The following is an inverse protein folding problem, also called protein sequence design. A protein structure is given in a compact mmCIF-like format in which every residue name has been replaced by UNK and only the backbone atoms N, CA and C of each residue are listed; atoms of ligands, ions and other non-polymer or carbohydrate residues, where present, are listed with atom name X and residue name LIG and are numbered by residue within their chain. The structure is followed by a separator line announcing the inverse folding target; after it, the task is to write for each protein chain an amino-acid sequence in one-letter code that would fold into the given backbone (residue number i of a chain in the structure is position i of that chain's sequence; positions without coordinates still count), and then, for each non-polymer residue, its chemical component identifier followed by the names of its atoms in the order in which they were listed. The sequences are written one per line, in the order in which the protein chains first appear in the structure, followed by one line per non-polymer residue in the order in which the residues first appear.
data_IF_326351334147
#
_entry.id   IF_326351334147
#
_cell.length_a   1.000
_cell.length_b   1.000
_cell.length_c   1.000
_cell.angle_alpha   90.00
_cell.angle_beta   90.00
_cell.angle_gamma   90.00
#
_symmetry.space_group_name_H-M   'P 1'
#
loop_
_entity.id
_entity.type
_entity.pdbx_description
1 polymer ?
#
# COMPACT_ATOMS: atom_id res chain seq x y z
N UNK A 1 14.66 12.49 -1.32
CA UNK A 1 14.05 13.53 -2.68
C UNK A 1 15.25 13.43 -4.02
N UNK A 2 16.60 13.94 -3.54
CA UNK A 2 16.93 14.10 -4.93
C UNK A 2 17.51 12.74 -5.39
N UNK A 3 17.86 11.85 -4.86
CA UNK A 3 17.60 10.16 -5.11
C UNK A 3 16.21 10.44 -5.87
N UNK A 4 15.22 10.48 -5.83
CA UNK A 4 14.13 10.37 -6.51
C UNK A 4 14.11 10.97 -7.43
N UNK A 5 14.48 12.74 -7.42
CA UNK A 5 14.28 13.37 -8.88
C UNK A 5 15.40 12.84 -10.02
N UNK A 6 16.25 12.13 -9.74
CA UNK A 6 17.64 11.59 -10.74
C UNK A 6 16.67 10.29 -11.28
N UNK A 7 15.87 9.07 -10.15
CA UNK A 7 15.97 8.05 -10.51
C UNK A 7 14.39 8.21 -11.30
N UNK A 8 13.63 9.19 -10.99
CA UNK A 8 12.52 9.21 -11.88
C UNK A 8 12.32 10.11 -13.48
N UNK A 9 13.51 11.04 -13.48
CA UNK A 9 13.67 12.11 -14.11
C UNK A 9 12.87 13.11 -14.07
N UNK A 10 12.49 13.70 -12.85
CA UNK A 10 11.58 14.81 -12.46
C UNK A 10 12.00 16.00 -13.29
N UNK A 11 11.09 16.90 -13.72
CA UNK A 11 11.56 17.73 -14.79
C UNK A 11 10.97 18.99 -14.18
N UNK A 12 9.94 19.24 -13.36
CA UNK A 12 9.19 19.91 -12.31
C UNK A 12 8.96 19.99 -10.97
N UNK A 13 9.12 20.24 -10.23
CA UNK A 13 9.60 20.36 -8.56
C UNK A 13 8.60 21.39 -8.23
N UNK A 14 7.76 21.27 -7.16
CA UNK A 14 6.53 22.07 -6.71
C UNK A 14 6.66 22.17 -5.06
N UNK A 15 7.48 23.14 -4.68
CA UNK A 15 7.60 23.44 -3.31
C UNK A 15 6.30 24.29 -2.28
N UNK A 16 5.36 23.66 -1.93
CA UNK A 16 4.05 24.24 -0.81
C UNK A 16 4.80 24.77 0.75
N UNK A 17 4.53 25.63 0.60
CA UNK A 17 4.25 26.55 1.82
C UNK A 17 5.78 26.33 2.51
N UNK A 18 7.18 26.34 2.34
CA UNK A 18 8.45 26.00 2.78
C UNK A 18 9.51 26.29 1.94
N UNK A 19 9.54 27.38 2.53
CA UNK A 19 10.58 28.62 1.89
C UNK A 19 11.74 27.95 2.50
N UNK A 20 13.09 27.73 3.77
CA UNK A 20 14.36 27.28 3.52
C UNK A 20 14.19 25.92 2.85
N UNK A 21 12.83 24.93 2.35
CA UNK A 21 12.67 23.83 1.33
C UNK A 21 13.18 24.26 0.17
N UNK A 22 12.97 25.15 -0.43
CA UNK A 22 12.94 25.81 -1.74
C UNK A 22 14.18 26.15 -2.29
N UNK A 23 14.58 27.07 -1.16
CA UNK A 23 15.95 27.80 -1.32
C UNK A 23 17.25 26.45 -1.92
N UNK A 24 16.84 25.61 -0.30
CA UNK A 24 17.82 24.37 -0.38
C UNK A 24 17.57 23.64 -2.02
N UNK A 25 16.36 22.92 -1.95
CA UNK A 25 16.05 22.30 -3.13
C UNK A 25 17.36 23.17 -4.68
N UNK A 26 16.40 24.56 -4.57
CA UNK A 26 17.28 25.09 -5.76
C UNK A 26 18.31 25.61 -5.82
N UNK A 27 18.83 25.13 -5.11
CA UNK A 27 20.75 25.15 -4.84
C UNK A 27 21.29 24.13 -4.82
N UNK A 28 20.67 23.16 -4.85
CA UNK A 28 21.31 21.48 -4.92
C UNK A 28 20.63 20.91 -6.11
N UNK A 29 19.95 21.24 -6.99
CA UNK A 29 19.52 21.28 -7.80
C UNK A 29 19.95 21.93 -9.25
N UNK A 30 20.34 23.04 -8.76
CA UNK A 30 21.53 23.93 -10.25
C UNK A 30 22.84 23.32 -9.93
N UNK A 31 23.28 22.74 -9.09
CA UNK A 31 24.30 21.55 -8.84
C UNK A 31 24.42 20.51 -9.40
N UNK A 32 23.47 19.85 -9.59
CA UNK A 32 23.39 18.81 -10.65
C UNK A 32 23.25 18.73 -11.92
N UNK A 33 24.13 18.22 -12.64
CA UNK A 33 24.32 18.43 -13.88
C UNK A 33 23.67 16.82 -14.04
N UNK A 34 22.38 16.49 -14.69
CA UNK A 34 21.63 15.79 -14.94
C UNK A 34 21.41 15.96 -16.46
N UNK A 35 22.23 14.95 -16.84
CA UNK A 35 22.56 14.79 -18.21
C UNK A 35 21.88 15.46 -19.73
N UNK A 36 20.86 16.04 -19.31
CA UNK A 36 19.80 16.28 -20.22
C UNK A 36 18.98 17.28 -19.84
N UNK A 37 18.87 17.93 -19.03
CA UNK A 37 17.94 19.19 -18.37
C UNK A 37 18.31 19.71 -17.00
N UNK A 38 18.39 20.49 -16.06
CA UNK A 38 18.15 20.96 -14.66
C UNK A 38 16.30 20.86 -14.25
N UNK A 39 16.28 20.32 -13.33
CA UNK A 39 14.99 20.47 -12.76
C UNK A 39 14.26 22.10 -12.51
N UNK A 40 12.72 22.63 -12.65
CA UNK A 40 12.31 23.72 -12.51
C UNK A 40 11.97 23.40 -11.43
N UNK A 41 12.28 24.32 -9.95
CA UNK A 41 11.64 24.66 -8.52
C UNK A 41 10.94 25.52 -8.59
N UNK A 42 9.60 25.15 -8.40
CA UNK A 42 8.64 26.38 -8.42
C UNK A 42 8.32 26.37 -6.84
N UNK A 43 8.13 27.63 -6.37
CA UNK A 43 7.22 27.88 -4.87
C UNK A 43 5.55 28.32 -4.94
N UNK A 44 5.05 27.22 -4.76
CA UNK A 44 3.75 27.71 -4.34
C UNK A 44 3.19 28.06 -2.84
N UNK A 45 2.54 29.09 -2.36
CA UNK A 45 1.35 29.26 -1.17
C UNK A 45 0.92 27.93 -1.17
N UNK A 46 0.79 27.59 0.64
CA UNK A 46 -0.20 27.08 1.14
C UNK A 46 -1.27 27.57 1.00
N UNK A 47 -2.78 26.64 0.59
CA UNK A 47 -4.11 26.88 0.30
C UNK A 47 -4.64 27.01 1.81
N UNK A 48 -5.83 27.77 1.98
CA UNK A 48 -5.83 28.46 3.52
C UNK A 48 -7.02 27.47 3.81
N UNK A 49 -7.46 26.33 2.90
CA UNK A 49 -8.56 25.40 3.51
C UNK A 49 -6.93 24.28 3.93
N UNK A 50 -6.42 24.51 4.14
CA UNK A 50 -5.16 23.02 4.23
C UNK A 50 -5.16 23.22 6.03
N UNK A 51 -5.84 22.08 6.51
CA UNK A 51 -6.10 21.65 7.95
C UNK A 51 -5.19 20.51 7.98
N UNK A 52 -4.23 20.98 9.20
CA UNK A 52 -3.37 19.05 9.68
C UNK A 52 -4.10 18.36 10.05
N UNK A 53 -3.71 17.40 9.90
CA UNK A 53 -4.53 16.07 10.06
C UNK A 53 -4.20 15.47 11.46
N UNK A 54 -4.84 14.97 12.59
CA UNK A 54 -4.29 13.94 13.21
C UNK A 54 -3.84 12.48 12.73
N UNK A 55 -2.95 12.41 13.51
CA UNK A 55 -2.49 10.68 13.45
C UNK A 55 -3.68 9.58 13.85
N UNK A 56 -4.89 9.97 14.37
CA UNK A 56 -6.30 9.14 14.19
C UNK A 56 -6.97 8.96 12.73
N UNK A 57 -6.99 10.32 12.53
CA UNK A 57 -7.44 10.45 10.94
C UNK A 57 -6.75 9.57 9.65
N UNK A 58 -5.41 9.96 9.56
CA UNK A 58 -4.54 9.52 9.21
C UNK A 58 -4.68 7.99 9.48
N UNK A 59 -4.62 7.17 10.46
CA UNK A 59 -4.96 5.73 10.61
C UNK A 59 -6.41 5.11 9.70
N UNK A 60 -7.28 6.13 10.27
CA UNK A 60 -8.75 6.09 9.52
C UNK A 60 -8.74 5.58 8.39
N UNK A 61 -8.03 6.82 7.35
CA UNK A 61 -8.18 6.58 6.00
C UNK A 61 -7.04 6.00 5.70
N UNK A 62 -5.95 5.60 6.08
CA UNK A 62 -4.97 3.87 6.07
C UNK A 62 -6.00 3.09 6.07
N UNK A 63 -7.26 2.48 6.70
CA UNK A 63 -7.52 1.66 6.76
C UNK A 63 -9.24 2.09 6.09
N UNK A 64 -9.30 3.01 5.63
CA UNK A 64 -10.45 3.13 4.45
C UNK A 64 -10.10 2.29 3.13
N UNK A 65 -8.90 2.79 2.74
CA UNK A 65 -8.06 2.50 1.88
C UNK A 65 -7.93 1.36 1.36
N UNK A 66 -7.57 0.07 2.74
CA UNK A 66 -7.56 -1.00 2.27
C UNK A 66 -9.06 -1.58 2.32
N UNK A 67 -9.67 -1.11 3.47
CA UNK A 67 -10.77 -1.65 2.98
C UNK A 67 -11.62 -1.59 1.41
N UNK A 68 -11.35 -0.25 0.79
CA UNK A 68 -11.61 0.38 -0.37
C UNK A 68 -11.13 -0.76 -1.79
N UNK A 69 -9.97 -1.38 -0.93
CA UNK A 69 -9.56 -2.24 -1.90
C UNK A 69 -9.81 -3.74 -1.86
N UNK A 70 -10.54 -3.90 -1.06
CA UNK A 70 -11.53 -5.22 -0.94
C UNK A 70 -12.89 -5.16 -1.15
N UNK A 71 -13.61 -4.10 -0.96
CA UNK A 71 -14.85 -3.95 -0.65
C UNK A 71 -15.29 -2.94 -1.24
N UNK A 72 -14.41 -2.21 -2.57
CA UNK A 72 -14.81 -1.37 -3.14
C UNK A 72 -15.63 0.32 -2.68
N UNK A 73 -16.01 0.54 -3.58
CA UNK A 73 -16.97 2.01 -2.82
C UNK A 73 -17.97 1.72 -1.97
N UNK A 74 -18.48 2.56 -1.42
CA UNK A 74 -20.05 2.23 -1.28
C UNK A 74 -20.91 2.44 -2.27
N UNK A 75 -21.89 1.64 -3.09
CA UNK A 75 -22.76 2.37 -4.29
C UNK A 75 -24.45 1.93 -3.32
N UNK A 76 -25.64 2.49 -3.77
CA UNK A 76 -26.81 2.70 -3.36
C UNK A 76 -27.10 0.76 -4.01
N UNK A 77 -27.77 0.47 -3.19
CA UNK A 77 -28.13 -0.83 -3.30
C UNK A 77 -29.44 -1.06 -4.27
N UNK A 78 -29.85 -2.17 -4.82
CA UNK A 78 -30.70 -1.97 -5.98
C UNK A 78 -31.86 -1.90 -5.96
N UNK A 79 -32.56 -1.57 -4.85
CA UNK A 79 -33.76 -0.69 -4.89
C UNK A 79 -33.79 1.13 -4.73
N UNK A 80 -32.69 1.36 -5.12
CA UNK A 80 -32.75 3.18 -5.05
C UNK A 80 -32.14 3.27 -6.64
N UNK A 81 -33.92 4.13 -7.36
CA UNK A 81 -33.53 4.63 -8.96
C UNK A 81 -32.78 5.96 -8.37
N UNK A 82 -31.86 6.02 -9.67
CA UNK A 82 -31.54 7.63 -9.30
C UNK A 82 -32.33 8.50 -10.26
N UNK A 83 -33.13 9.14 -9.27
CA UNK A 83 -33.08 10.76 -9.69
C UNK A 83 -31.98 11.46 -10.23
N UNK A 84 -31.39 11.28 -11.19
CA UNK A 84 -30.58 12.53 -11.87
C UNK A 84 -30.54 13.92 -11.57
N UNK A 85 -29.79 14.81 -10.43
CA UNK A 85 -30.43 16.15 -10.09
C UNK A 85 -29.81 16.95 -10.89
N UNK A 86 -30.74 17.16 -12.19
CA UNK A 86 -30.66 18.33 -13.65
C UNK A 86 -31.05 19.59 -12.50
N UNK A 87 -30.18 20.66 -12.02
CA UNK A 87 -30.74 22.18 -11.76
C UNK A 87 -31.80 22.46 -12.43
N UNK A 88 -32.91 22.64 -11.91
CA UNK A 88 -34.22 24.04 -12.16
C UNK A 88 -35.53 23.92 -11.58
N UNK A 89 -35.70 25.19 -10.87
CA UNK A 89 -36.94 25.66 -10.83
C UNK A 89 -37.62 24.95 -9.76
N UNK A 90 -38.36 25.77 -8.76
CA UNK A 90 -39.60 26.60 -8.18
C UNK A 90 -40.66 25.22 -7.54
N UNK A 91 -40.83 26.03 -6.27
CA UNK A 91 -42.47 25.89 -5.90
C UNK A 91 -43.08 24.64 -5.36
N UNK A 92 -43.05 24.63 -4.15
CA UNK A 92 -44.20 24.21 -2.96
C UNK A 92 -44.97 22.83 -3.62
N UNK A 93 -45.24 21.82 -2.67
CA UNK A 93 -46.67 21.34 -1.86
C UNK A 93 -46.02 20.17 -1.13
N UNK A 94 -47.10 20.27 -0.19
CA UNK A 94 -47.53 19.29 0.62
C UNK A 94 -46.62 17.73 1.28
N UNK A 95 -46.08 17.99 2.66
CA UNK A 95 -45.95 17.28 3.19
C UNK A 95 -46.30 15.73 3.83
N UNK A 96 -46.18 14.82 3.19
CA UNK A 96 -46.66 13.50 3.36
C UNK A 96 -45.51 12.73 3.90
N UNK A 97 -45.67 12.50 5.70
CA UNK A 97 -44.45 11.70 5.98
C UNK A 97 -44.44 10.76 5.23
N UNK A 98 -43.19 10.65 5.19
CA UNK A 98 -41.84 8.76 4.74
C UNK A 98 -42.02 8.69 5.74
N UNK A 99 -41.73 7.44 6.33
CA UNK A 99 -40.97 6.99 7.29
C UNK A 99 -39.41 7.02 6.58
N UNK A 100 -37.96 7.80 7.04
CA UNK A 100 -36.89 7.99 6.52
C UNK A 100 -36.37 6.56 6.72
N UNK A 101 -36.73 5.69 5.19
CA UNK A 101 -35.92 4.78 4.98
C UNK A 101 -34.34 4.69 4.25
N UNK A 102 -33.23 4.87 5.59
CA UNK A 102 -31.99 5.23 5.15
C UNK A 102 -31.27 4.67 4.08
N UNK A 103 -31.14 5.05 2.95
CA UNK A 103 -30.50 3.98 1.63
C UNK A 103 -29.68 3.63 2.22
N UNK A 104 -29.63 2.14 2.31
CA UNK A 104 -28.60 1.19 2.17
C UNK A 104 -27.41 1.00 1.28
N UNK A 105 -26.47 1.59 2.04
CA UNK A 105 -25.12 1.27 1.31
C UNK A 105 -24.27 0.46 0.92
N UNK A 106 -24.28 -0.48 0.10
CA UNK A 106 -23.69 -2.06 -0.19
C UNK A 106 -22.07 -1.91 -0.63
N UNK A 107 -21.32 -2.44 -0.20
CA UNK A 107 -20.07 -2.78 -1.01
C UNK A 107 -20.55 -3.29 -2.56
N UNK A 108 -19.31 -2.53 -3.58
CA UNK A 108 -19.27 -2.61 -4.71
C UNK A 108 -18.90 -4.11 -5.08
N UNK A 109 -17.80 -4.51 -3.99
CA UNK A 109 -17.17 -5.72 -4.19
C UNK A 109 -17.26 -6.63 -3.00
N UNK A 110 -16.89 -7.70 -3.76
CA UNK A 110 -17.37 -8.92 -2.65
C UNK A 110 -16.04 -9.92 -2.49
N UNK A 111 -14.87 -9.39 -1.59
CA UNK A 111 -13.78 -10.12 -1.69
C UNK A 111 -14.20 -11.30 -0.72
N UNK A 112 -12.99 -12.26 -1.97
CA UNK A 112 -13.14 -13.87 -1.60
C UNK A 112 -12.46 -14.69 -0.01
N UNK A 113 -12.92 -15.45 0.56
CA UNK A 113 -12.09 -16.15 1.75
C UNK A 113 -11.21 -17.20 1.24
N UNK A 114 -9.99 -17.64 1.08
CA UNK A 114 -8.93 -18.34 0.34
C UNK A 114 -8.33 -18.88 1.45
N UNK A 115 -8.35 -20.50 1.94
CA UNK A 115 -7.84 -21.04 2.91
C UNK A 115 -6.32 -22.62 1.96
N UNK A 116 -5.14 -22.06 2.49
CA UNK A 116 -3.83 -22.70 2.24
C UNK A 116 -3.31 -23.58 3.88
N UNK A 117 -3.28 -24.05 3.15
CA UNK A 117 -1.75 -25.24 4.26
C UNK A 117 -0.54 -24.37 4.21
N UNK A 118 -0.33 -24.41 5.29
CA UNK A 118 1.06 -23.79 5.62
C UNK A 118 2.40 -24.59 5.30
N UNK A 119 2.10 -25.55 4.87
CA UNK A 119 3.45 -26.59 3.92
C UNK A 119 3.35 -25.81 2.30
N UNK A 120 2.10 -25.18 2.25
CA UNK A 120 1.93 -24.64 0.50
C UNK A 120 2.28 -22.76 0.79
N UNK A 121 2.46 -22.54 1.92
CA UNK A 121 2.65 -20.85 2.01
C UNK A 121 4.40 -20.85 2.10
N UNK A 122 4.95 -20.11 1.50
CA UNK A 122 6.25 -19.10 1.76
C UNK A 122 5.94 -17.55 2.15
N UNK A 123 6.22 -17.23 3.60
CA UNK A 123 6.36 -16.02 3.98
C UNK A 123 8.02 -15.82 4.11
N UNK A 124 7.96 -14.15 3.53
CA UNK A 124 9.14 -13.70 3.94
C UNK A 124 9.22 -12.33 4.55
N UNK A 125 9.91 -11.87 5.15
CA UNK A 125 9.98 -10.61 6.30
C UNK A 125 10.78 -9.93 5.79
N UNK A 126 11.20 -8.67 5.65
CA UNK A 126 12.05 -7.56 5.70
C UNK A 126 13.21 -7.69 6.68
N UNK A 127 14.33 -7.50 6.19
CA UNK A 127 15.47 -7.49 7.58
C UNK A 127 16.37 -6.45 7.06
N UNK A 128 16.73 -5.28 7.57
CA UNK A 128 17.46 -4.23 7.37
C UNK A 128 18.87 -4.63 8.22
N UNK A 129 19.55 -4.85 7.27
CA UNK A 129 21.09 -4.80 8.13
C UNK A 129 21.64 -3.73 7.96
N UNK A 130 21.24 -2.51 8.95
CA UNK A 130 22.12 -0.99 8.77
C UNK A 130 23.13 -1.30 9.40
N UNK A 131 24.20 -1.83 8.97
CA UNK A 131 25.92 -1.67 9.48
C UNK A 131 25.54 -0.06 8.76
N UNK A 132 26.16 0.75 10.17
CA UNK A 132 26.76 2.16 9.94
C UNK A 132 28.23 1.94 9.65
N UNK A 133 28.73 2.64 7.97
CA UNK A 133 30.21 2.53 7.88
C UNK A 133 31.31 3.41 8.73
N UNK A 134 30.98 2.96 10.01
CA UNK A 134 31.96 3.24 10.88
C UNK A 134 31.99 1.87 11.80
N UNK A 135 31.54 1.03 11.01
CA UNK A 135 32.09 -0.56 11.77
C UNK A 135 32.99 -1.57 10.80
N UNK A 136 32.79 -0.67 9.53
CA UNK A 136 33.92 -1.58 8.89
C UNK A 136 35.37 -0.88 8.83
N UNK A 137 36.13 -2.07 8.81
CA UNK A 137 37.57 -1.82 8.46
C UNK A 137 38.33 -0.77 7.54
N UNK A 138 39.21 0.38 7.80
CA UNK A 138 39.44 1.17 6.91
C UNK A 138 39.88 0.65 5.57
N UNK A 139 38.68 0.54 4.64
CA UNK A 139 39.32 0.02 3.03
C UNK A 139 38.16 -1.16 2.87
N UNK A 140 37.47 -1.96 3.17
CA UNK A 140 35.88 -2.81 3.44
C UNK A 140 34.91 -2.10 2.78
N UNK A 141 34.57 -2.16 1.68
CA UNK A 141 33.48 -1.99 1.19
C UNK A 141 32.01 -3.21 1.24
N UNK A 142 31.13 -2.89 1.82
CA UNK A 142 30.25 -3.75 2.31
C UNK A 142 29.91 -4.43 0.69
N UNK A 143 30.19 -5.83 0.61
CA UNK A 143 29.49 -6.82 -0.51
C UNK A 143 28.17 -6.90 -0.53
N UNK A 144 27.62 -6.90 0.61
CA UNK A 144 25.80 -7.65 1.28
C UNK A 144 25.32 -6.70 1.06
N UNK A 145 23.94 -6.80 -0.06
CA UNK A 145 22.59 -6.17 0.06
C UNK A 145 22.54 -5.64 1.15
N UNK A 146 21.91 -4.44 1.25
CA UNK A 146 21.34 -3.53 2.63
C UNK A 146 20.08 -4.39 2.83
N UNK A 147 19.14 -4.68 1.76
CA UNK A 147 17.94 -5.66 1.87
C UNK A 147 18.03 -7.02 2.29
N UNK A 148 17.51 -7.37 3.01
CA UNK A 148 17.69 -9.13 3.32
C UNK A 148 16.27 -9.46 3.57
N UNK A 149 15.78 -10.43 2.71
CA UNK A 149 14.55 -11.44 3.25
C UNK A 149 14.79 -12.45 4.08
N UNK A 150 14.21 -13.05 5.16
CA UNK A 150 14.21 -14.13 6.26
C UNK A 150 12.60 -14.55 6.13
N UNK A 151 12.71 -16.16 5.40
CA UNK A 151 11.81 -16.70 5.53
C UNK A 151 11.22 -17.22 7.04
N UNK A 152 9.57 -17.00 7.16
CA UNK A 152 8.94 -17.16 8.57
C UNK A 152 8.65 -19.05 8.13
N UNK A 153 9.19 -19.30 8.97
CA UNK A 153 8.70 -20.90 9.18
C UNK A 153 7.80 -21.20 9.71
N UNK A 154 6.70 -22.55 9.85
CA UNK A 154 5.61 -22.67 10.10
C UNK A 154 5.28 -22.60 11.30
N UNK A 155 6.18 -22.97 12.64
CA UNK A 155 6.54 -22.70 13.96
C UNK A 155 6.25 -20.97 14.21
N UNK A 156 7.00 -20.16 13.22
CA UNK A 156 6.58 -18.85 13.50
C UNK A 156 4.86 -18.28 12.83
N UNK A 157 4.06 -19.35 12.34
CA UNK A 157 3.08 -18.69 11.81
C UNK A 157 1.90 -18.92 12.50
N UNK A 158 2.29 -18.21 13.45
CA UNK A 158 1.07 -18.20 15.01
C UNK A 158 -0.01 -17.63 14.71
N UNK A 159 -0.99 -17.11 15.64
CA UNK A 159 -2.31 -16.09 15.80
C UNK A 159 -1.57 -15.18 15.29
N UNK A 160 -0.22 -14.62 16.02
CA UNK A 160 0.35 -13.46 15.72
C UNK A 160 -0.04 -12.58 14.36
N UNK A 161 -0.13 -13.27 13.15
CA UNK A 161 0.11 -12.93 12.10
C UNK A 161 -1.73 -12.66 11.71
N UNK A 162 -2.56 -13.02 12.97
CA UNK A 162 -4.12 -12.62 12.69
C UNK A 162 -4.34 -11.15 12.22
N UNK A 163 -4.82 -10.47 11.03
CA UNK A 163 -5.14 -8.83 10.81
C UNK A 163 -3.85 -8.69 9.84
N UNK A 164 -2.69 -9.31 9.76
CA UNK A 164 -1.17 -8.58 8.99
C UNK A 164 -2.00 -8.98 7.74
N UNK A 165 -1.49 -7.43 6.98
CA UNK A 165 -1.60 -7.57 5.21
C UNK A 165 -0.47 -8.25 4.84
N UNK A 166 -0.51 -9.40 3.70
CA UNK A 166 0.50 -9.59 3.21
C UNK A 166 0.60 -9.33 1.87
N UNK A 167 1.76 -8.72 1.09
CA UNK A 167 1.81 -8.92 -0.13
C UNK A 167 2.12 -10.10 -1.24
N UNK A 168 1.26 -10.06 -2.08
CA UNK A 168 1.25 -11.25 -2.95
C UNK A 168 2.29 -11.57 -4.21
N UNK A 169 3.37 -11.95 -3.95
CA UNK A 169 4.66 -11.84 -4.91
C UNK A 169 3.86 -12.25 -6.18
N UNK A 170 4.43 -11.54 -7.07
CA UNK A 170 3.90 -12.44 -8.34
C UNK A 170 4.79 -13.85 -8.99
N UNK A 171 3.97 -13.96 -9.95
CA UNK A 171 5.06 -15.80 -9.85
C UNK A 171 6.18 -15.62 -10.96
N UNK A 172 6.18 -14.75 -12.23
CA UNK A 172 7.27 -14.52 -12.63
C UNK A 172 8.52 -14.03 -11.54
N UNK A 173 8.53 -13.30 -10.66
CA UNK A 173 9.61 -13.11 -9.56
C UNK A 173 9.92 -14.00 -8.73
N UNK A 174 9.24 -14.74 -8.38
CA UNK A 174 9.02 -16.33 -8.04
C UNK A 174 9.90 -17.54 -8.31
N UNK A 175 9.49 -17.15 -9.76
CA UNK A 175 10.62 -18.48 -10.37
C UNK A 175 12.29 -17.84 -10.86
N UNK A 176 12.25 -16.70 -10.80
CA UNK A 176 13.26 -15.87 -10.79
C UNK A 176 14.24 -15.93 -9.63
N UNK A 177 13.68 -15.71 -8.49
CA UNK A 177 14.04 -16.22 -7.20
C UNK A 177 14.47 -17.25 -7.08
N UNK A 178 14.02 -18.54 -7.41
CA UNK A 178 14.56 -19.63 -7.37
C UNK A 178 14.99 -20.20 -8.45
N UNK A 179 15.54 -19.49 -9.65
CA UNK A 179 16.86 -19.54 -10.76
C UNK A 179 18.20 -18.88 -9.92
N UNK A 180 17.83 -17.37 -9.28
CA UNK A 180 19.17 -16.72 -8.85
C UNK A 180 19.61 -17.02 -7.42
N UNK A 181 18.31 -17.61 -6.47
CA UNK A 181 18.67 -17.47 -5.19
C UNK A 181 18.65 -15.77 -4.75
N UNK A 182 18.99 -14.48 -5.18
CA UNK A 182 18.79 -13.24 -5.40
C UNK A 182 17.89 -12.73 -4.49
N UNK A 183 17.58 -12.10 -3.06
CA UNK A 183 16.52 -11.45 -2.81
C UNK A 183 16.03 -10.27 -3.30
N UNK A 184 16.69 -9.33 -3.69
CA UNK A 184 16.19 -8.67 -5.12
C UNK A 184 15.16 -8.67 -6.15
N UNK A 185 15.17 -10.34 -6.51
CA UNK A 185 14.19 -10.38 -7.40
C UNK A 185 12.52 -10.53 -6.73
N UNK A 186 12.62 -10.71 -5.61
CA UNK A 186 11.29 -10.64 -4.91
C UNK A 186 10.53 -9.33 -4.02
N UNK A 187 11.65 -8.19 -3.91
CA UNK A 187 10.81 -7.05 -3.76
C UNK A 187 11.34 -6.12 -4.82
N UNK A 188 11.89 -6.29 -5.22
CA UNK A 188 12.24 -5.21 -6.83
C UNK A 188 11.16 -5.51 -7.71
N UNK A 189 10.55 -6.20 -7.77
CA UNK A 189 9.46 -6.93 -8.39
C UNK A 189 8.13 -6.51 -8.15
N UNK A 190 7.38 -6.03 -9.18
CA UNK A 190 5.91 -5.66 -8.95
C UNK A 190 4.85 -6.87 -8.48
N UNK A 191 4.03 -6.87 -7.11
CA UNK A 191 3.39 -8.11 -6.57
C UNK A 191 2.15 -7.85 -7.47
N UNK A 192 1.18 -8.78 -7.14
CA UNK A 192 -0.12 -9.54 -7.99
C UNK A 192 -1.03 -8.53 -7.14
N UNK A 193 -0.64 -8.38 -6.14
CA UNK A 193 -2.07 -8.24 -5.57
C UNK A 193 -1.69 -7.93 -3.74
N UNK A 194 -2.76 -7.34 -2.51
CA UNK A 194 -2.84 -7.87 -1.26
C UNK A 194 -3.57 -8.83 -1.16
N UNK A 195 -3.27 -9.25 0.50
CA UNK A 195 -3.87 -10.55 0.85
C UNK A 195 -3.83 -10.14 2.59
N UNK A 196 -5.80 -10.26 3.14
CA UNK A 196 -5.08 -10.39 4.69
C UNK A 196 -5.47 -11.55 5.56
N UNK A 197 -4.83 -12.09 6.30
CA UNK A 197 -4.92 -13.01 7.11
C UNK A 197 -6.38 -12.92 8.09
N UNK A 198 -7.38 -13.73 7.98
CA UNK A 198 -8.39 -13.42 8.51
C UNK A 198 -7.90 -14.44 9.97
N UNK A 199 -7.56 -15.45 10.18
CA UNK A 199 -7.23 -16.12 11.07
C UNK A 199 -5.92 -17.35 10.58
N UNK A 200 -5.37 -18.00 11.47
CA UNK A 200 -4.62 -18.81 11.35
C UNK A 200 -5.06 -20.35 12.68
N UNK A 201 -5.09 -21.28 12.11
CA UNK A 201 -5.95 -22.44 12.45
C UNK A 201 -4.61 -23.45 12.52
N UNK A 202 -4.28 -23.53 13.81
CA UNK A 202 -2.95 -24.45 14.00
C UNK A 202 -3.40 -25.75 14.32
N UNK A 203 -4.56 -26.14 14.69
CA UNK A 203 -5.06 -27.58 14.54
C UNK A 203 -4.91 -28.29 13.25
N UNK A 204 -5.24 -27.21 12.26
CA UNK A 204 -5.45 -27.76 11.11
C UNK A 204 -3.99 -27.69 9.86
N UNK A 205 -2.94 -26.54 10.40
CA UNK A 205 -2.04 -25.97 9.95
C UNK A 205 -2.49 -25.18 8.56
N UNK A 206 -4.19 -24.76 8.87
CA UNK A 206 -4.01 -23.59 7.25
C UNK A 206 -4.18 -22.14 7.56
N UNK A 207 -4.17 -21.72 6.84
CA UNK A 207 -4.21 -19.97 6.59
C UNK A 207 -5.34 -19.31 6.15
N UNK A 208 -6.40 -19.04 6.55
CA UNK A 208 -7.60 -18.14 6.12
C UNK A 208 -6.94 -16.61 5.74
N UNK A 209 -7.16 -16.75 4.37
CA UNK A 209 -6.82 -15.12 3.41
C UNK A 209 -7.98 -14.02 3.26
N UNK A 210 -8.18 -13.47 3.40
CA UNK A 210 -9.31 -12.82 2.39
C UNK A 210 -8.52 -12.06 1.46
N UNK A 211 -9.13 -12.48 -0.06
CA UNK A 211 -8.96 -12.34 -1.08
C UNK A 211 -9.52 -11.23 -1.75
N UNK A 212 -8.86 -9.98 -2.85
CA UNK A 212 -10.00 -9.16 -3.15
C UNK A 212 -10.69 -9.56 -4.57
N UNK A 213 -9.86 -11.05 -5.25
CA UNK A 213 -10.66 -12.06 -6.07
C UNK A 213 -11.16 -13.47 -5.77
N UNK A 214 -11.68 -14.08 -6.13
CA UNK A 214 -12.37 -15.29 -5.96
C UNK A 214 -11.20 -16.28 -7.04
N UNK A 215 -11.44 -17.67 -6.21
CA UNK A 215 -10.31 -18.77 -6.84
C UNK A 215 -8.95 -18.40 -6.37
N UNK A 216 -8.02 -19.57 -6.80
CA UNK A 216 -6.94 -19.40 -6.41
C UNK A 216 -5.86 -18.02 -6.70
N UNK A 217 -5.04 -17.95 -5.14
CA UNK A 217 -4.00 -16.79 -5.30
C UNK A 217 -2.95 -17.09 -6.65
N UNK A 218 -2.43 -15.99 -7.53
CA UNK A 218 -1.20 -16.16 -8.71
C UNK A 218 0.09 -16.91 -7.74
N UNK A 219 0.12 -16.68 -6.02
CA UNK A 219 1.39 -17.41 -5.85
C UNK A 219 0.92 -17.25 -4.30
N UNK A 220 1.57 -18.42 -3.90
CA UNK A 220 1.64 -18.66 -2.62
C UNK A 220 2.82 -18.23 -1.91
N UNK A 221 3.66 -17.70 -1.76
CA UNK A 221 4.93 -16.54 -2.02
C UNK A 221 4.48 -15.14 -1.38
N UNK A 222 4.67 -14.94 -0.44
CA UNK A 222 4.06 -13.48 0.30
C UNK A 222 5.33 -12.64 1.03
N UNK A 223 5.08 -11.45 0.45
CA UNK A 223 6.33 -10.27 1.49
C UNK A 223 5.43 -9.96 2.76
N UNK A 224 5.47 -10.09 3.93
CA UNK A 224 5.35 -9.58 4.90
C UNK A 224 5.86 -8.10 5.50
N UNK A 225 4.83 -7.29 5.80
CA UNK A 225 5.36 -5.80 6.54
C UNK A 225 4.40 -5.50 7.47
N UNK A 226 4.85 -4.13 7.88
CA UNK A 226 3.95 -4.16 9.10
C UNK A 226 2.71 -3.17 9.38
N UNK A 227 2.28 -3.73 8.21
CA UNK A 227 0.97 -3.19 7.93
C UNK A 227 -0.20 -4.16 8.19
N UNK A 228 -1.21 -3.99 9.21
CA UNK A 228 -2.29 -4.94 9.64
C UNK A 228 -3.79 -4.09 9.08
N UNK A 229 -5.05 -5.07 9.54
CA UNK A 229 -6.02 -4.29 8.92
C UNK A 229 -7.21 -5.26 9.61
N UNK A 230 -8.06 -4.86 10.54
CA UNK A 230 -9.27 -5.61 11.09
C UNK A 230 -10.56 -4.91 10.69
N UNK A 231 -11.26 -5.59 10.16
CA UNK A 231 -12.83 -4.77 9.62
C UNK A 231 -13.23 -4.50 10.86
#
# INVERSE_FOLDING_TARGET
LLHVIQALKISIVLVMGHDRLFSMMNNKLKNLDTGGATPKVIKLPRSGGVVSREASFQRQQKSNSIKRYFYGGMVKGPGGTSSTSTSGGDSSSKQQQQKPTIPLKIPELTPFAVMIKFADVTIYKFTSVSLSNNLLPMGATQETDAVQVVSVGSEEMTEQWTHAMLAVVHPAAVERYNQTLKASELYESSVAGFVVVEKVLMDTETLHLLSPCAGSLPSTTFLAGDVSFME
#
